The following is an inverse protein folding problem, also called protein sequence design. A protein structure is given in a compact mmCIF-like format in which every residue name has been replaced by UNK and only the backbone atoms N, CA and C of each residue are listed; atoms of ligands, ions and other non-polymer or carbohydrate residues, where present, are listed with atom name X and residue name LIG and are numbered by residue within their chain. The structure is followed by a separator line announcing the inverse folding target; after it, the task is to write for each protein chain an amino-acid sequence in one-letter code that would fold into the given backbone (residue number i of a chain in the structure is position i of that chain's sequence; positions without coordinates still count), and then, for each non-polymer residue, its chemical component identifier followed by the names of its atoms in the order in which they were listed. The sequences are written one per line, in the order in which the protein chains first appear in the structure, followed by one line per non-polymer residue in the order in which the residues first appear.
data_IF_973934812298
#
_entry.id   IF_973934812298
#
_cell.length_a   1.000
_cell.length_b   1.000
_cell.length_c   1.000
_cell.angle_alpha   90.00
_cell.angle_beta   90.00
_cell.angle_gamma   90.00
#
_symmetry.space_group_name_H-M   'P 1'
#
loop_
_entity.id
_entity.type
_entity.pdbx_description
1 polymer ?
#
# COMPACT_ATOMS: atom_id res chain seq x y z
N UNK A 1 -15.72 15.87 -4.71
CA UNK A 1 -15.42 14.39 -4.37
C UNK A 1 -15.63 14.19 -3.00
N UNK A 2 -16.20 13.10 -2.75
CA UNK A 2 -16.07 12.33 -1.31
C UNK A 2 -14.93 11.27 -1.22
N UNK A 3 -14.22 11.78 -0.18
CA UNK A 3 -13.50 10.06 0.16
C UNK A 3 -13.68 9.73 1.44
N UNK A 4 -13.29 8.27 1.64
CA UNK A 4 -13.52 7.62 2.27
C UNK A 4 -12.28 6.72 3.17
N UNK A 5 -11.43 7.31 4.07
CA UNK A 5 -10.15 7.05 4.57
C UNK A 5 -10.45 5.78 5.41
N UNK A 6 -9.82 4.97 5.03
CA UNK A 6 -9.70 4.02 6.02
C UNK A 6 -8.18 3.79 6.64
N UNK A 7 -7.82 4.41 7.35
CA UNK A 7 -6.57 4.06 8.47
C UNK A 7 -6.72 2.93 9.35
N UNK A 8 -5.57 2.37 8.80
CA UNK A 8 -4.88 1.12 10.10
C UNK A 8 -3.86 1.61 10.56
N UNK A 9 -4.44 1.10 12.20
CA UNK A 9 -3.28 1.69 13.49
C UNK A 9 -3.20 -0.16 14.08
N UNK A 10 -2.11 0.17 14.74
CA UNK A 10 -1.85 -0.93 15.66
C UNK A 10 -1.61 -0.09 17.22
N UNK A 11 -2.38 0.22 18.17
CA UNK A 11 -2.02 1.00 19.30
C UNK A 11 -1.61 2.53 18.79
N UNK A 12 -0.86 3.25 19.40
CA UNK A 12 -0.65 4.75 18.91
C UNK A 12 1.13 4.86 19.49
N UNK A 13 1.21 3.61 20.15
CA UNK A 13 2.64 4.02 20.96
C UNK A 13 3.46 4.32 19.86
N UNK A 14 3.63 3.24 19.02
CA UNK A 14 5.13 2.98 17.28
C UNK A 14 5.02 4.79 16.68
N UNK A 15 3.54 4.89 16.85
CA UNK A 15 3.23 6.09 15.61
C UNK A 15 2.42 7.00 15.97
N UNK A 16 2.88 7.85 17.23
CA UNK A 16 2.00 8.87 17.76
C UNK A 16 0.94 9.37 17.19
N UNK A 17 2.05 10.07 16.09
CA UNK A 17 1.84 11.61 15.79
C UNK A 17 0.96 11.03 13.81
N UNK A 18 0.77 9.66 13.50
CA UNK A 18 0.28 9.33 12.27
C UNK A 18 -1.24 9.84 12.51
N UNK A 19 -1.80 9.94 13.15
CA UNK A 19 -3.64 10.03 12.56
C UNK A 19 -3.32 12.06 12.56
N UNK A 20 -2.82 13.12 13.16
CA UNK A 20 -2.73 14.18 12.92
C UNK A 20 -1.93 14.54 12.21
N UNK A 21 -0.62 13.88 11.60
CA UNK A 21 0.32 14.05 10.27
C UNK A 21 -0.92 13.72 9.16
N UNK A 22 -2.24 12.69 9.01
CA UNK A 22 -3.03 11.95 8.18
C UNK A 22 -4.27 13.39 7.91
N UNK A 23 -4.49 14.05 8.62
CA UNK A 23 -5.58 14.88 9.01
C UNK A 23 -4.71 16.27 8.75
N UNK A 24 -3.66 16.50 8.95
CA UNK A 24 -2.80 17.41 8.10
C UNK A 24 -2.71 17.71 6.82
N UNK A 25 -2.38 16.46 6.19
CA UNK A 25 -2.60 16.07 5.06
C UNK A 25 -3.72 16.11 4.28
N UNK A 26 -4.37 16.13 4.55
CA UNK A 26 -5.89 16.34 4.15
C UNK A 26 -6.35 17.59 4.26
N UNK A 27 -6.41 18.49 5.38
CA UNK A 27 -6.38 19.74 5.19
C UNK A 27 -5.77 20.78 4.45
N UNK A 28 -4.15 20.47 4.43
CA UNK A 28 -3.36 21.37 3.29
C UNK A 28 -3.58 20.99 1.73
N UNK A 29 -3.95 19.63 1.56
CA UNK A 29 -3.61 19.00 -0.01
C UNK A 29 -4.98 18.56 -0.49
N UNK A 30 -5.82 18.01 0.56
CA UNK A 30 -7.41 18.45 -0.25
C UNK A 30 -8.28 19.24 0.34
N UNK A 31 -8.37 20.69 0.63
CA UNK A 31 -8.84 21.26 1.18
C UNK A 31 -10.42 21.03 0.81
N UNK A 32 -10.84 20.82 -0.90
CA UNK A 32 -12.07 21.01 -1.35
C UNK A 32 -13.02 19.69 -1.36
N UNK A 33 -11.66 18.48 -0.69
CA UNK A 33 -12.85 17.12 -0.74
C UNK A 33 -13.48 17.15 0.88
N UNK A 34 -14.99 16.33 0.75
CA UNK A 34 -15.47 15.69 1.90
C UNK A 34 -14.51 14.30 2.43
N UNK A 35 -14.38 14.58 3.49
CA UNK A 35 -13.32 13.40 4.02
C UNK A 35 -14.69 12.74 4.80
N UNK A 36 -14.42 11.65 5.00
CA UNK A 36 -15.15 10.39 6.13
C UNK A 36 -13.76 9.13 6.19
N UNK A 37 -13.83 9.65 7.47
CA UNK A 37 -12.77 8.83 8.57
C UNK A 37 -12.70 7.49 8.97
N UNK A 38 -12.91 6.34 8.95
CA UNK A 38 -12.93 5.23 9.73
C UNK A 38 -11.43 4.50 10.32
N UNK A 39 -11.21 4.41 11.22
CA UNK A 39 -9.97 4.20 11.89
C UNK A 39 -10.11 2.52 12.33
N UNK A 40 -9.44 1.46 12.06
CA UNK A 40 -9.28 0.05 12.39
C UNK A 40 -7.87 -0.06 12.97
N UNK A 41 -8.25 -0.08 14.12
CA UNK A 41 -6.85 -0.29 15.13
C UNK A 41 -6.75 -1.80 15.58
N UNK A 42 -5.95 -2.20 14.93
CA UNK A 42 -5.38 -4.07 14.93
C UNK A 42 -5.02 -4.16 16.55
N UNK A 43 -4.57 -3.24 17.43
CA UNK A 43 -3.88 -3.06 18.96
C UNK A 43 -5.84 -3.21 20.17
N UNK A 44 -6.39 -2.75 19.48
CA UNK A 44 -8.17 -2.44 20.41
C UNK A 44 -8.28 -3.99 20.75
N UNK A 45 -9.21 -3.51 21.80
CA UNK A 45 -10.24 -4.39 22.46
C UNK A 45 -11.73 -3.21 22.02
N UNK A 46 -12.59 -4.44 21.82
CA UNK A 46 -13.93 -4.10 20.41
C UNK A 46 -14.57 -2.63 21.30
N UNK A 47 -14.49 -1.87 22.44
CA UNK A 47 -14.86 -1.12 23.21
C UNK A 47 -14.80 0.47 23.02
N UNK A 48 -13.45 0.45 22.38
CA UNK A 48 -13.56 2.08 21.95
C UNK A 48 -13.33 2.50 20.35
N UNK A 49 -14.67 3.12 20.88
CA UNK A 49 -15.68 3.63 19.33
C UNK A 49 -15.52 5.46 19.30
N UNK A 50 -14.78 6.14 19.78
CA UNK A 50 -14.41 6.81 19.23
C UNK A 50 -12.97 7.79 19.89
N UNK A 51 -11.82 8.24 18.23
CA UNK A 51 -10.72 8.69 18.94
C UNK A 51 -11.06 10.57 17.99
N UNK A 52 -11.37 11.55 19.03
CA UNK A 52 -11.17 12.79 18.81
C UNK A 52 -12.27 13.23 17.31
N UNK A 53 -13.21 12.56 17.73
CA UNK A 53 -14.31 12.44 16.35
C UNK A 53 -14.35 11.58 15.20
N UNK A 54 -13.34 11.19 15.11
CA UNK A 54 -13.34 9.55 14.29
C UNK A 54 -13.86 8.17 14.86
N UNK A 55 -15.04 7.51 13.85
CA UNK A 55 -15.10 6.36 14.18
C UNK A 55 -14.19 5.12 14.57
N UNK A 56 -14.00 4.56 15.41
CA UNK A 56 -12.83 3.18 15.59
C UNK A 56 -13.68 2.17 15.54
N UNK A 57 -13.18 1.20 14.54
CA UNK A 57 -13.38 -0.09 14.84
C UNK A 57 -12.21 -1.11 15.43
N UNK A 58 -12.59 -2.31 16.24
CA UNK A 58 -11.35 -3.48 16.71
C UNK A 58 -10.86 -4.33 15.09
N UNK A 59 -9.41 -4.12 14.85
CA UNK A 59 -9.31 -5.18 13.92
C UNK A 59 -8.50 -6.51 14.29
N UNK A 60 -8.82 -7.49 13.37
CA UNK A 60 -8.04 -8.65 13.72
C UNK A 60 -6.74 -9.30 13.88
N UNK A 61 -6.19 -8.38 13.11
CA UNK A 61 -4.65 -8.60 12.67
C UNK A 61 -3.91 -9.75 12.20
N UNK A 62 -5.17 -10.48 11.53
CA UNK A 62 -4.39 -11.71 10.83
C UNK A 62 -3.89 -11.37 10.03
N UNK A 63 -4.04 -10.58 9.09
CA UNK A 63 -3.04 -9.79 7.67
C UNK A 63 -2.51 -9.08 7.64
N UNK A 64 -2.56 -8.28 8.83
CA UNK A 64 -2.40 -6.68 8.88
C UNK A 64 -3.35 -5.65 8.97
N UNK A 65 -2.78 -4.81 7.87
CA UNK A 65 -3.29 -3.99 7.24
C UNK A 65 -5.02 -4.44 6.04
N UNK A 66 -4.39 -5.63 5.32
CA UNK A 66 -4.92 -6.17 4.70
C UNK A 66 -6.60 -6.40 5.10
N UNK A 67 -6.12 -7.36 5.76
CA UNK A 67 -7.42 -7.89 7.20
C UNK A 67 -8.47 -7.16 7.58
N UNK A 68 -7.53 -5.65 7.97
CA UNK A 68 -8.41 -4.48 8.56
C UNK A 68 -9.23 -3.89 7.36
N UNK A 69 -8.52 -3.48 6.52
CA UNK A 69 -9.06 -2.93 5.62
C UNK A 69 -10.49 -3.59 4.84
N UNK A 70 -10.09 -5.07 4.63
CA UNK A 70 -11.33 -5.86 4.85
C UNK A 70 -12.80 -5.66 5.37
N UNK A 71 -11.93 -5.74 6.84
CA UNK A 71 -13.04 -5.47 8.34
C UNK A 71 -13.72 -3.60 8.15
N UNK A 72 -12.91 -3.35 7.45
CA UNK A 72 -13.26 -1.54 7.46
C UNK A 72 -14.59 -1.58 6.39
N UNK A 73 -14.16 -2.44 5.26
CA UNK A 73 -15.09 -2.36 3.82
C UNK A 73 -16.15 -2.58 4.05
N UNK A 74 -16.16 -4.48 5.17
CA UNK A 74 -17.48 -4.91 5.83
C UNK A 74 -18.39 -4.29 6.17
N UNK A 75 -17.52 -3.21 7.45
CA UNK A 75 -18.13 -2.36 8.06
C UNK A 75 -18.61 -1.29 7.82
N UNK A 76 -18.38 -0.93 6.28
CA UNK A 76 -18.74 0.37 5.77
C UNK A 76 -20.42 -0.28 4.63
N UNK A 77 -20.01 -1.90 4.02
CA UNK A 77 -20.93 -2.25 3.22
C UNK A 77 -21.16 -1.46 2.04
N UNK A 78 -22.65 -1.56 1.80
CA UNK A 78 -22.88 -0.51 0.37
C UNK A 78 -22.61 0.88 0.33
N UNK A 79 -22.55 1.52 1.42
CA UNK A 79 -21.90 2.95 1.33
C UNK A 79 -20.81 3.00 0.87
N UNK A 80 -19.58 1.89 0.50
CA UNK A 80 -18.73 2.59 -0.12
C UNK A 80 -19.11 3.24 -1.84
N UNK A 81 -20.55 2.71 -1.96
CA UNK A 81 -20.84 3.70 -3.30
C UNK A 81 -21.25 4.67 -3.17
N UNK A 82 -21.16 5.52 -1.86
CA UNK A 82 -21.15 6.96 -1.81
C UNK A 82 -20.15 8.03 -2.02
N UNK A 83 -19.06 7.32 -2.34
CA UNK A 83 -17.48 7.72 -2.62
C UNK A 83 -16.89 8.17 -3.92
N UNK A 84 -16.35 8.84 -4.10
CA UNK A 84 -15.61 8.40 -5.70
C UNK A 84 -14.12 8.15 -5.15
N UNK A 85 -13.06 8.53 -4.20
CA UNK A 85 -12.32 7.39 -3.82
C UNK A 85 -12.44 6.66 -2.57
N UNK A 86 -11.41 5.51 -2.28
CA UNK A 86 -11.32 5.01 -1.03
C UNK A 86 -10.10 5.29 -0.60
N UNK A 87 -9.25 5.61 0.26
CA UNK A 87 -8.19 6.11 0.54
C UNK A 87 -7.15 4.98 1.83
N UNK A 88 -6.58 4.08 1.34
CA UNK A 88 -6.15 3.08 1.79
C UNK A 88 -4.80 3.72 2.41
N UNK A 89 -4.76 3.66 3.97
CA UNK A 89 -3.73 4.58 4.46
C UNK A 89 -3.24 3.77 5.92
N UNK A 90 -2.08 3.21 6.07
CA UNK A 90 -1.98 3.10 7.37
C UNK A 90 -0.71 4.08 8.10
N UNK A 91 -0.54 3.58 10.15
CA UNK A 91 -0.02 4.36 10.47
C UNK A 91 1.42 4.53 10.49
N UNK A 92 1.72 3.73 9.45
CA UNK A 92 3.58 3.91 8.99
C UNK A 92 3.60 5.13 7.94
N UNK A 93 2.48 5.13 7.09
CA UNK A 93 2.88 6.27 6.00
C UNK A 93 3.60 7.14 5.39
N UNK A 94 4.03 7.83 6.98
CA UNK A 94 5.29 8.92 6.95
C UNK A 94 6.42 8.50 7.88
N UNK A 95 6.74 7.06 7.44
CA UNK A 95 7.95 6.95 8.40
C UNK A 95 9.32 6.80 7.45
N UNK A 96 9.29 6.36 6.31
CA UNK A 96 10.20 6.45 5.08
C UNK A 96 9.48 6.56 3.39
N UNK A 97 10.33 6.97 2.57
CA UNK A 97 10.23 7.15 1.09
C UNK A 97 8.69 7.94 1.22
N UNK A 98 8.72 9.05 1.58
CA UNK A 98 7.37 9.40 2.03
C UNK A 98 6.84 10.63 0.87
N UNK A 99 8.21 10.88 0.55
CA UNK A 99 8.00 12.14 -0.80
C UNK A 99 6.87 12.40 -1.56
N UNK A 100 6.33 11.19 -2.10
CA UNK A 100 5.27 11.13 -2.57
C UNK A 100 4.03 11.46 -2.37
N UNK A 101 3.82 11.87 -0.91
CA UNK A 101 3.05 12.08 -0.53
C UNK A 101 2.48 13.44 -0.29
N UNK A 102 3.48 14.08 -0.98
CA UNK A 102 3.62 15.69 -0.47
C UNK A 102 3.47 15.89 -2.30
N UNK A 103 3.07 15.25 -3.54
CA UNK A 103 2.76 15.07 -4.73
C UNK A 103 1.27 15.05 -5.32
N UNK A 104 0.41 14.69 -3.58
CA UNK A 104 -1.32 14.62 -3.92
C UNK A 104 -1.82 15.35 -3.99
N UNK A 105 -2.51 16.10 -4.64
CA UNK A 105 -3.86 17.24 -4.46
C UNK A 105 -4.72 16.97 -5.11
N UNK A 106 -5.93 17.47 -5.09
CA UNK A 106 -7.32 17.36 -5.62
C UNK A 106 -7.43 17.51 -7.34
N UNK A 107 -6.82 17.81 -7.75
CA UNK A 107 -6.48 17.77 -9.72
C UNK A 107 -5.93 15.95 -9.81
N UNK A 108 -4.99 15.63 -9.11
CA UNK A 108 -4.40 14.62 -9.04
C UNK A 108 -5.80 13.65 -9.03
N UNK A 109 -6.33 13.65 -7.87
CA UNK A 109 -7.63 12.59 -7.63
C UNK A 109 -8.68 12.60 -8.32
N UNK A 110 -8.90 14.01 -8.79
CA UNK A 110 -10.08 14.06 -10.06
C UNK A 110 -9.31 13.26 -11.45
N UNK A 111 -8.37 13.47 -11.78
CA UNK A 111 -7.77 13.00 -12.89
C UNK A 111 -8.15 11.27 -12.72
N UNK A 112 -7.80 10.58 -11.64
CA UNK A 112 -7.84 9.25 -11.54
C UNK A 112 -8.86 8.56 -11.19
N UNK A 113 -10.05 9.40 -10.44
CA UNK A 113 -11.73 9.23 -10.05
C UNK A 113 -12.35 8.78 -11.63
N UNK A 114 -13.15 8.08 -11.17
CA UNK A 114 -13.82 7.24 -12.36
C UNK A 114 -12.89 6.84 -13.48
N UNK A 115 -11.58 6.40 -13.62
CA UNK A 115 -11.27 6.24 -14.75
C UNK A 115 -10.63 4.89 -14.56
N UNK A 116 -11.02 3.83 -13.92
CA UNK A 116 -11.01 2.76 -13.58
C UNK A 116 -9.16 2.60 -12.78
N UNK A 117 -8.90 3.02 -11.78
CA UNK A 117 -7.09 3.56 -11.51
C UNK A 117 -6.87 3.88 -10.27
N UNK A 118 -5.89 2.79 -9.56
CA UNK A 118 -5.37 3.10 -8.31
C UNK A 118 -3.98 3.97 -8.71
N UNK A 119 -4.09 4.97 -7.71
CA UNK A 119 -2.42 5.69 -7.16
C UNK A 119 -2.15 5.93 -6.18
N UNK A 120 -0.71 5.91 -6.53
CA UNK A 120 0.31 5.68 -5.60
C UNK A 120 1.34 5.59 -5.63
N UNK A 121 2.78 5.02 -4.91
CA UNK A 121 3.74 5.30 -5.38
C UNK A 121 4.05 3.77 -6.00
N UNK A 122 4.45 3.61 -7.09
CA UNK A 122 5.00 2.57 -7.78
C UNK A 122 6.43 1.83 -6.94
N UNK A 123 6.90 0.75 -6.59
CA UNK A 123 7.85 0.41 -6.32
C UNK A 123 7.76 -0.93 -7.55
N UNK A 124 9.47 -1.28 -7.56
CA UNK A 124 9.33 -2.42 -8.37
C UNK A 124 10.63 -3.07 -7.80
N UNK A 125 10.88 -4.28 -8.96
CA UNK A 125 12.27 -4.96 -9.00
C UNK A 125 13.09 -5.30 -9.95
N UNK A 126 14.68 -5.32 -9.80
CA UNK A 126 14.61 -5.04 -11.19
C UNK A 126 14.85 -6.30 -12.59
N UNK A 127 14.25 -6.91 -11.72
CA UNK A 127 13.81 -8.69 -12.91
C UNK A 127 12.52 -8.91 -12.10
N UNK A 128 11.82 -9.46 -13.20
CA UNK A 128 10.17 -10.39 -12.80
C UNK A 128 10.70 -11.29 -11.74
N UNK A 129 9.60 -11.45 -10.96
CA UNK A 129 9.93 -12.77 -9.76
C UNK A 129 8.46 -13.59 -9.62
N UNK A 130 7.99 -14.55 -9.41
CA UNK A 130 7.29 -15.61 -9.27
C UNK A 130 5.97 -15.42 -7.99
N UNK A 131 4.93 -15.30 -7.78
CA UNK A 131 4.43 -15.40 -7.07
C UNK A 131 2.74 -15.54 -6.97
N UNK A 132 2.61 -17.17 -6.68
CA UNK A 132 1.20 -18.04 -7.01
C UNK A 132 0.90 -17.87 -8.04
N UNK A 133 2.03 -18.34 -9.18
CA UNK A 133 1.64 -18.79 -10.49
C UNK A 133 1.37 -17.55 -11.46
N UNK A 134 1.70 -16.34 -10.70
CA UNK A 134 1.89 -15.03 -11.60
C UNK A 134 3.16 -14.72 -11.59
N UNK A 135 3.14 -13.64 -12.66
CA UNK A 135 4.91 -12.97 -12.62
C UNK A 135 4.28 -11.51 -12.01
N UNK A 136 5.28 -11.39 -10.83
CA UNK A 136 5.22 -9.75 -10.50
C UNK A 136 6.74 -8.97 -11.25
N UNK A 137 6.49 -7.56 -10.88
CA UNK A 137 8.07 -6.72 -11.08
C UNK A 137 7.49 -5.28 -10.65
N UNK A 138 6.09 -4.82 -10.37
CA UNK A 138 6.33 -3.38 -10.08
C UNK A 138 4.69 -3.69 -9.16
N UNK A 139 4.54 -3.14 -8.16
CA UNK A 139 3.49 -2.47 -7.56
C UNK A 139 3.00 -1.36 -6.94
N UNK A 140 2.38 -0.79 -6.03
CA UNK A 140 1.84 -0.27 -5.79
C UNK A 140 2.08 -0.38 -4.13
N UNK A 141 2.85 0.50 -3.19
CA UNK A 141 2.82 0.65 -1.45
C UNK A 141 1.43 0.46 -1.20
N UNK A 142 1.12 -0.15 0.06
CA UNK A 142 0.41 -0.28 0.36
C UNK A 142 0.12 0.62 1.64
N UNK A 143 1.45 1.43 1.98
CA UNK A 143 0.99 2.62 2.92
C UNK A 143 0.03 3.80 2.78
N UNK A 144 0.03 4.09 1.51
CA UNK A 144 -0.70 5.43 1.08
C UNK A 144 -1.40 5.30 -0.37
N UNK A 145 -2.37 4.68 -0.64
CA UNK A 145 -3.13 4.95 -1.94
C UNK A 145 -4.35 4.96 -1.96
N UNK A 146 -4.60 5.78 -3.43
CA UNK A 146 -6.13 5.84 -3.46
C UNK A 146 -6.57 5.19 -4.66
N UNK A 147 -7.55 4.23 -4.40
CA UNK A 147 -8.59 3.53 -5.48
C UNK A 147 -10.30 3.33 -5.70
N UNK A 148 -10.61 3.49 -6.83
CA UNK A 148 -12.20 3.60 -6.57
C UNK A 148 -12.66 2.50 -6.56
N UNK A 149 -13.67 2.73 -5.57
CA UNK A 149 -14.76 1.45 -4.69
C UNK A 149 -15.36 0.52 -6.07
N UNK A 150 -15.17 0.46 -7.59
CA UNK A 150 -15.95 -0.70 -7.95
C UNK A 150 -14.52 -1.25 -8.38
N UNK A 151 -13.15 -0.98 -7.94
CA UNK A 151 -12.24 -1.92 -8.35
C UNK A 151 -11.81 -2.95 -6.85
N UNK A 152 -12.23 -2.06 -5.81
CA UNK A 152 -11.85 -2.62 -4.70
C UNK A 152 -13.43 -3.56 -4.59
N UNK A 153 -14.80 -3.12 -5.06
CA UNK A 153 -15.30 -3.98 -5.06
C UNK A 153 -15.54 -5.85 -5.67
N UNK A 154 -14.80 -4.95 -7.02
CA UNK A 154 -14.40 -6.46 -8.03
C UNK A 154 -13.75 -7.28 -7.38
N UNK A 155 -12.51 -6.97 -5.98
CA UNK A 155 -11.83 -7.80 -5.72
C UNK A 155 -12.69 -9.16 -4.92
N UNK A 156 -13.21 -8.69 -4.33
CA UNK A 156 -14.23 -9.11 -2.86
C UNK A 156 -13.44 -8.93 -1.87
N UNK A 157 -11.88 -9.06 -1.55
CA UNK A 157 -11.11 -9.12 -0.54
C UNK A 157 -9.91 -8.26 -1.22
N UNK A 158 -9.71 -7.55 -0.16
CA UNK A 158 -7.34 -7.21 -0.01
C UNK A 158 -6.97 -7.91 0.16
N UNK A 159 -7.09 -9.05 0.77
CA UNK A 159 -6.56 -10.27 1.01
C UNK A 159 -6.20 -11.32 -0.60
N UNK A 160 -5.40 -10.96 -0.92
CA UNK A 160 -5.01 -11.99 -2.18
C UNK A 160 -3.96 -13.23 -2.17
N UNK A 161 -3.56 -13.29 -0.92
CA UNK A 161 -2.78 -14.40 -0.72
C UNK A 161 -3.36 -15.44 0.45
N UNK A 162 -3.64 -16.26 0.14
CA UNK A 162 -4.65 -17.73 1.50
C UNK A 162 -3.68 -17.57 2.39
N UNK A 163 -4.58 -18.43 3.51
CA UNK A 163 -3.86 -18.96 4.27
C UNK A 163 -2.39 -19.27 4.29
N UNK A 164 -1.28 -19.23 5.40
CA UNK A 164 -0.14 -19.83 4.57
C UNK A 164 0.48 -20.99 5.10
N UNK A 165 -0.39 -21.77 4.42
CA UNK A 165 -0.47 -23.61 4.55
C UNK A 165 0.37 -23.45 3.33
N UNK A 166 2.00 -23.76 3.52
CA UNK A 166 3.17 -24.17 2.46
C UNK A 166 3.86 -23.24 2.15
N UNK A 167 3.49 -22.01 2.70
CA UNK A 167 4.68 -20.64 2.19
C UNK A 167 6.00 -21.09 3.36
N UNK A 168 5.65 -21.06 4.16
CA UNK A 168 6.28 -21.48 5.48
C UNK A 168 6.83 -22.18 6.21
N UNK A 169 8.24 -22.80 6.70
CA UNK A 169 9.16 -23.96 7.19
C UNK A 169 8.88 -23.18 8.69
N UNK A 170 9.31 -24.31 9.98
CA UNK A 170 9.60 -23.97 10.89
C UNK A 170 10.95 -23.87 10.92
N UNK A 171 11.87 -23.85 10.14
CA UNK A 171 13.12 -23.67 9.85
C UNK A 171 13.63 -21.89 9.61
N UNK A 172 14.18 -21.51 10.86
CA UNK A 172 14.87 -20.07 10.42
C UNK A 172 15.58 -19.77 9.49
N UNK A 173 16.53 -21.10 9.09
CA UNK A 173 17.85 -21.29 8.45
C UNK A 173 17.13 -20.88 7.06
N UNK A 174 16.06 -21.97 6.54
CA UNK A 174 14.99 -21.90 5.88
C UNK A 174 13.98 -21.43 5.51
N UNK A 175 13.14 -20.53 5.69
CA UNK A 175 11.98 -19.82 6.61
C UNK A 175 10.95 -20.37 5.34
N UNK A 176 11.77 -20.28 4.35
CA UNK A 176 10.79 -20.69 2.88
C UNK A 176 10.52 -22.86 2.94
N UNK A 177 8.68 -22.88 2.71
CA UNK A 177 8.81 -24.26 2.65
C UNK A 177 9.55 -24.65 0.92
N UNK A 178 10.06 -25.87 0.35
CA UNK A 178 10.36 -25.77 -0.90
C UNK A 178 9.52 -25.86 -2.31
N UNK A 179 8.61 -25.96 -1.70
CA UNK A 179 7.69 -26.21 -2.68
C UNK A 179 6.78 -24.55 -2.71
N UNK A 180 6.81 -23.38 -1.92
CA UNK A 180 6.51 -22.42 -1.16
C UNK A 180 6.19 -21.78 -3.42
N UNK A 181 5.17 -21.33 -3.02
CA UNK A 181 4.38 -20.57 -4.54
C UNK A 181 5.13 -19.51 -4.82
N UNK A 182 6.41 -19.55 -4.53
CA UNK A 182 7.18 -18.15 -4.95
C UNK A 182 8.96 -18.60 -5.83
N UNK A 183 8.87 -17.57 -6.44
CA UNK A 183 10.11 -18.43 -7.46
C UNK A 183 11.91 -17.87 -6.24
N UNK A 184 12.48 -18.30 -6.65
CA UNK A 184 13.76 -18.33 -5.92
C UNK A 184 14.22 -17.19 -5.77
N UNK A 185 14.39 -15.92 -6.66
CA UNK A 185 14.79 -14.78 -6.86
C UNK A 185 13.81 -14.37 -5.92
N UNK A 186 12.76 -14.76 -5.99
CA UNK A 186 11.99 -13.98 -4.60
C UNK A 186 12.18 -13.87 -3.15
N UNK A 187 12.20 -15.13 -3.29
CA UNK A 187 12.84 -15.46 -1.88
C UNK A 187 13.68 -15.32 -1.46
N UNK A 188 14.89 -14.77 -1.82
CA UNK A 188 16.04 -14.02 -2.12
C UNK A 188 16.05 -12.73 -1.37
N UNK A 189 14.85 -12.26 -2.61
CA UNK A 189 15.09 -10.73 -2.36
C UNK A 189 13.98 -10.58 -1.04
N UNK A 190 13.46 -11.25 -0.67
CA UNK A 190 12.58 -11.19 0.54
C UNK A 190 13.50 -10.94 1.82
N UNK A 191 14.25 -12.66 1.41
CA UNK A 191 14.85 -12.68 2.52
C UNK A 191 16.22 -11.14 2.90
N UNK A 192 16.91 -10.89 2.18
CA UNK A 192 18.03 -9.97 1.87
C UNK A 192 17.37 -8.34 2.43
N UNK A 193 15.96 -8.54 1.87
CA UNK A 193 15.09 -7.01 2.33
C UNK A 193 14.94 -6.71 3.82
N UNK A 194 14.44 -7.98 4.20
CA UNK A 194 14.11 -8.26 5.57
C UNK A 194 15.04 -8.27 6.83
N UNK A 195 16.32 -9.05 6.29
CA UNK A 195 17.38 -9.88 7.75
C UNK A 195 18.93 -9.70 6.74
N UNK A 196 19.08 -9.30 5.33
CA UNK A 196 20.57 -8.99 5.16
C UNK A 196 20.71 -7.72 4.49
N UNK A 197 21.61 -7.55 3.26
CA UNK A 197 22.15 -6.69 2.73
C UNK A 197 21.00 -5.98 1.70
N UNK A 198 20.04 -6.04 1.75
CA UNK A 198 18.88 -5.76 1.40
C UNK A 198 18.30 -5.69 -0.21
N UNK A 199 17.70 -5.70 -1.35
CA UNK A 199 17.11 -6.30 -2.46
C UNK A 199 18.54 -6.28 -3.47
N UNK A 200 19.47 -5.31 -3.46
CA UNK A 200 20.88 -5.71 -4.02
C UNK A 200 20.66 -4.73 -5.00
N UNK A 201 19.43 -3.93 -5.07
CA UNK A 201 19.28 -2.90 -5.48
C UNK A 201 19.46 -1.31 -4.90
N UNK A 202 20.12 -1.17 -3.81
CA UNK A 202 21.18 -0.51 -3.48
C UNK A 202 20.12 0.22 -2.14
N UNK A 203 18.42 -0.37 -1.97
CA UNK A 203 17.71 0.02 -0.97
C UNK A 203 17.80 -0.76 0.27
N UNK A 204 17.89 -0.61 1.18
CA UNK A 204 18.02 -1.28 2.61
C UNK A 204 16.39 -0.80 3.72
N UNK A 205 16.16 -1.66 3.82
CA UNK A 205 15.38 -1.65 4.96
C UNK A 205 15.80 -1.50 6.23
N UNK A 206 15.10 -0.53 6.62
CA UNK A 206 15.13 0.39 8.43
C UNK A 206 15.26 -0.47 9.19
N UNK A 207 14.62 -1.66 9.52
CA UNK A 207 14.05 -2.16 10.52
C UNK A 207 14.59 -3.20 10.13
N UNK A 208 15.80 -3.61 9.47
CA UNK A 208 16.33 -5.08 9.30
C UNK A 208 16.48 -6.08 10.94
N UNK A 209 16.23 -7.46 11.09
CA UNK A 209 16.27 -7.85 12.25
C UNK A 209 17.30 -9.14 11.96
N UNK A 210 17.47 -10.39 12.95
CA UNK A 210 18.07 -11.35 12.59
C UNK A 210 17.04 -12.66 12.60
N UNK A 211 17.00 -13.32 11.57
CA UNK A 211 15.96 -14.40 11.80
C UNK A 211 16.52 -15.52 12.35
N UNK A 212 15.84 -15.77 13.44
CA UNK A 212 15.84 -16.74 14.24
C UNK A 212 14.55 -17.26 14.64
N UNK A 213 14.29 -18.21 15.61
CA UNK A 213 13.01 -18.44 16.07
C UNK A 213 12.23 -17.99 16.59
N UNK A 214 12.52 -16.53 17.73
CA UNK A 214 11.85 -15.95 18.48
C UNK A 214 11.24 -14.81 17.33
N UNK A 215 11.91 -14.66 16.02
CA UNK A 215 11.32 -13.36 14.97
C UNK A 215 10.99 -14.39 13.83
N UNK A 216 10.75 -15.11 13.83
CA UNK A 216 10.46 -16.58 12.43
C UNK A 216 8.85 -15.84 12.86
N UNK A 217 7.92 -16.00 13.49
CA UNK A 217 6.57 -15.56 13.29
C UNK A 217 6.61 -13.75 12.83
N UNK A 218 7.05 -13.20 13.27
CA UNK A 218 7.32 -11.74 12.42
C UNK A 218 7.71 -11.72 11.42
N UNK A 219 8.90 -12.73 10.82
CA UNK A 219 8.98 -12.65 9.62
C UNK A 219 8.04 -12.86 8.88
N UNK A 220 7.05 -14.18 8.89
CA UNK A 220 6.05 -14.79 8.81
C UNK A 220 4.95 -13.24 8.50
N UNK A 221 4.33 -13.11 9.38
CA UNK A 221 3.45 -11.93 9.04
C UNK A 221 3.86 -10.55 8.20
N UNK A 222 5.50 -10.18 8.62
CA UNK A 222 6.02 -8.98 7.18
C UNK A 222 5.68 -9.75 6.26
N UNK A 223 6.12 -11.13 6.03
CA UNK A 223 6.36 -11.11 4.66
C UNK A 223 4.52 -11.49 3.99
N UNK A 224 3.92 -12.16 4.58
CA UNK A 224 2.64 -11.96 3.96
C UNK A 224 1.99 -10.70 3.64
N UNK A 225 2.51 -9.76 4.51
CA UNK A 225 1.66 -7.99 4.42
C UNK A 225 2.38 -7.84 2.71
N UNK A 226 3.76 -7.70 2.68
CA UNK A 226 4.58 -7.94 1.55
C UNK A 226 3.72 -8.60 -0.28
N UNK A 227 3.79 -9.63 0.41
CA UNK A 227 2.68 -10.40 -0.35
C UNK A 227 1.47 -10.38 -1.13
N UNK A 228 0.57 -9.71 -0.07
CA UNK A 228 -0.47 -9.22 -0.35
C UNK A 228 -0.22 -7.78 -1.06
N UNK A 229 0.49 -7.12 -0.41
CA UNK A 229 0.68 -5.85 -1.41
C UNK A 229 1.03 -5.83 -2.94
N UNK A 230 1.53 -7.19 -3.24
CA UNK A 230 1.99 -7.27 -5.01
C UNK A 230 0.82 -7.74 -5.18
N UNK A 231 -0.01 -8.64 -4.44
CA UNK A 231 -1.02 -9.55 -4.84
C UNK A 231 -1.93 -8.72 -5.12
N UNK A 232 -1.99 -7.36 -4.84
CA UNK A 232 -3.17 -6.28 -4.69
C UNK A 232 -3.45 -5.58 -6.09
N UNK A 233 -1.62 -5.65 -6.05
CA UNK A 233 -1.08 -4.62 -7.53
C UNK A 233 -1.50 -5.89 -9.31
N UNK A 234 -1.39 -7.28 -8.89
CA UNK A 234 -1.54 -8.09 -9.66
C UNK A 234 -3.15 -8.44 -9.92
N UNK A 235 -3.72 -8.53 -9.08
CA UNK A 235 -5.45 -8.41 -8.62
C UNK A 235 -6.09 -7.25 -9.62
N UNK A 236 -5.29 -6.18 -9.47
CA UNK A 236 -6.07 -4.67 -9.79
C UNK A 236 -5.86 -4.80 -11.17
N UNK A 237 -4.54 -4.68 -11.73
CA UNK A 237 -4.08 -5.13 -13.08
C UNK A 237 -4.78 -6.20 -14.27
N UNK A 238 -5.23 -7.50 -13.39
CA UNK A 238 -5.72 -8.16 -14.26
C UNK A 238 -7.43 -7.99 -14.28
N UNK A 239 -7.84 -7.09 -13.44
CA UNK A 239 -9.56 -6.61 -13.71
C UNK A 239 -8.94 -5.39 -14.87
N UNK A 240 -8.19 -5.53 -15.51
CA UNK A 240 -7.87 -3.59 -16.08
C UNK A 240 -7.88 -2.79 -15.32
N UNK A 241 -7.43 -2.64 -14.00
CA UNK A 241 -7.40 -1.07 -13.61
C UNK A 241 -5.89 -0.59 -13.49
N UNK A 242 -5.70 0.57 -13.99
CA UNK A 242 -4.18 0.75 -13.99
C UNK A 242 -3.63 1.75 -12.96
N UNK A 243 -2.52 1.05 -12.84
CA UNK A 243 -1.56 1.63 -11.73
C UNK A 243 -1.14 3.08 -12.06
N UNK A 244 -1.10 3.89 -11.46
CA UNK A 244 -0.42 4.79 -11.21
C UNK A 244 0.83 5.36 -10.27
N UNK A 245 1.78 5.86 -10.75
CA UNK A 245 2.45 6.62 -9.72
C UNK A 245 2.38 8.14 -9.50
N UNK A 246 2.28 8.52 -7.99
CA UNK A 246 1.92 9.79 -7.83
C UNK A 246 2.90 10.82 -8.29
N UNK A 247 3.99 10.52 -8.28
CA UNK A 247 5.08 11.13 -8.44
C UNK A 247 4.96 11.55 -10.11
N UNK A 248 4.93 10.65 -10.62
CA UNK A 248 4.99 10.73 -12.35
C UNK A 248 3.26 11.51 -12.55
N UNK A 249 2.65 11.60 -11.99
CA UNK A 249 1.44 12.14 -12.85
C UNK A 249 1.59 13.21 -12.23
N UNK A 250 2.02 13.70 -11.10
CA UNK A 250 2.06 14.87 -10.26
C UNK A 250 2.87 16.51 -11.66
N UNK A 251 4.27 15.39 -11.99
CA UNK A 251 4.85 15.96 -12.77
C UNK A 251 4.00 16.35 -14.33
N UNK A 252 3.29 15.41 -14.80
CA UNK A 252 2.57 15.41 -15.71
C UNK A 252 1.41 16.75 -16.04
N UNK A 253 0.91 16.88 -14.77
CA UNK A 253 0.03 17.92 -14.35
C UNK A 253 0.59 19.09 -14.04
N UNK A 254 2.15 18.89 -13.75
CA UNK A 254 2.52 20.39 -13.25
C UNK A 254 2.72 20.96 -14.62
N UNK A 255 3.31 20.41 -15.35
CA UNK A 255 3.95 21.01 -17.19
C UNK A 255 3.14 22.07 -17.80
N UNK A 256 1.93 22.50 -17.37
CA UNK A 256 1.44 23.62 -17.70
C UNK A 256 0.41 23.48 -18.93
N UNK A 257 0.41 22.28 -19.40
CA UNK A 257 -0.76 21.83 -20.51
C UNK A 257 -2.08 21.33 -19.41
N UNK A 258 -2.94 22.08 -20.44
CA UNK A 258 -4.46 21.87 -19.50
C UNK A 258 -4.81 20.24 -19.90
N UNK A 259 -4.16 19.67 -21.03
CA UNK A 259 -4.45 18.62 -21.24
C UNK A 259 -4.69 17.39 -20.33
N UNK A 260 -6.35 17.05 -20.05
CA UNK A 260 -5.85 15.78 -19.40
C UNK A 260 -4.90 14.73 -20.05
N UNK A 261 -4.72 13.63 -19.07
CA UNK A 261 -3.95 12.77 -19.85
C UNK A 261 -4.75 11.32 -20.12
N UNK A 262 -4.80 11.61 -21.32
CA UNK A 262 -5.87 11.03 -22.15
C UNK A 262 -5.82 9.39 -21.92
N UNK A 263 -4.66 8.94 -21.40
CA UNK A 263 -4.63 7.50 -21.13
C UNK A 263 -3.22 7.28 -20.01
N UNK A 264 -3.37 6.33 -19.38
CA UNK A 264 -2.37 5.98 -17.84
C UNK A 264 -0.85 5.53 -18.45
N UNK A 265 0.30 5.70 -19.01
CA UNK A 265 1.33 4.75 -19.68
C UNK A 265 1.01 3.45 -18.64
N UNK A 266 1.77 2.39 -19.18
CA UNK A 266 2.52 1.33 -18.30
C UNK A 266 3.29 1.92 -17.59
N UNK A 267 3.71 0.82 -16.47
CA UNK A 267 4.29 1.13 -15.05
C UNK A 267 5.94 1.83 -15.45
N UNK A 268 6.39 0.72 -16.95
CA UNK A 268 7.89 0.98 -16.92
C UNK A 268 7.79 2.29 -17.86
N UNK A 269 6.98 2.98 -18.44
CA UNK A 269 7.09 4.66 -18.42
C UNK A 269 6.81 5.33 -17.94
N UNK A 270 5.99 5.21 -17.08
CA UNK A 270 5.94 6.13 -15.83
C UNK A 270 7.15 6.06 -15.04
N UNK A 271 7.91 4.95 -15.07
CA UNK A 271 8.72 5.38 -14.10
C UNK A 271 10.17 5.76 -14.30
N UNK A 272 10.49 5.66 -15.71
CA UNK A 272 11.51 5.84 -16.50
C UNK A 272 11.61 7.21 -16.55
N UNK A 273 10.16 7.73 -16.90
CA UNK A 273 9.98 9.27 -16.78
C UNK A 273 10.30 9.77 -15.13
N UNK A 274 8.99 9.20 -14.10
CA UNK A 274 9.57 9.70 -12.99
C UNK A 274 10.79 9.58 -12.17
N UNK A 275 11.82 8.71 -12.95
CA UNK A 275 13.46 8.42 -12.26
C UNK A 275 14.23 9.47 -12.72
N UNK A 276 14.03 9.96 -13.61
CA UNK A 276 14.57 11.63 -14.06
C UNK A 276 13.62 12.77 -13.67
N UNK A 277 13.33 13.10 -12.92
CA UNK A 277 12.77 13.89 -12.40
C UNK A 277 13.66 14.39 -10.97
N UNK A 278 14.28 15.43 -11.16
CA UNK A 278 15.39 16.25 -10.37
C UNK A 278 14.83 15.88 -8.92
N UNK A 279 13.71 16.46 -8.61
CA UNK A 279 13.33 16.01 -7.03
C UNK A 279 13.27 14.94 -6.57
N UNK A 280 12.91 13.66 -7.47
CA UNK A 280 12.83 12.31 -7.09
C UNK A 280 14.61 11.78 -7.11
N UNK A 281 15.61 12.38 -7.62
CA UNK A 281 16.89 12.14 -7.37
C UNK A 281 17.16 12.80 -6.27
N UNK A 282 16.93 14.19 -5.34
CA UNK A 282 17.21 14.17 -4.05
C UNK A 282 17.36 13.37 -3.14
N UNK A 283 18.20 12.83 -2.47
CA UNK A 283 18.33 11.88 -1.36
C UNK A 283 17.22 12.51 -0.16
N UNK A 284 16.77 11.34 -0.03
CA UNK A 284 15.45 11.49 1.84
C UNK A 284 16.33 11.81 2.43
N UNK A 285 16.28 12.98 3.28
CA UNK A 285 16.81 13.42 4.80
C UNK A 285 15.85 12.35 5.35
#
# INVERSE_FOLDING_TARGET
MRILTLFVRHGTAKYPDALSELLSFQRKRLPSVRHELLIIDNASSPRRTDDGGARVIAGSNRQWEFSAWDEGLAHVGQRIWDFDLLHLVTSAHRTLYTRYIDRFDVRMLEEVAGRGAAVGHIDRYNEPVGLLGYTAQAWLRSAFLFIPPAEVATLASLVGVPEPGGFFSDDPAQPFCADAPLSQNHRRYILDWLTGPGTGQGVLWHSRFVLNRETLPYFRAKVLAMLNEQMLSIRLRRQACSLVDATWLATRLSGGSRASVTAFPTWRVQLAERDTDPVTLAPER
#
